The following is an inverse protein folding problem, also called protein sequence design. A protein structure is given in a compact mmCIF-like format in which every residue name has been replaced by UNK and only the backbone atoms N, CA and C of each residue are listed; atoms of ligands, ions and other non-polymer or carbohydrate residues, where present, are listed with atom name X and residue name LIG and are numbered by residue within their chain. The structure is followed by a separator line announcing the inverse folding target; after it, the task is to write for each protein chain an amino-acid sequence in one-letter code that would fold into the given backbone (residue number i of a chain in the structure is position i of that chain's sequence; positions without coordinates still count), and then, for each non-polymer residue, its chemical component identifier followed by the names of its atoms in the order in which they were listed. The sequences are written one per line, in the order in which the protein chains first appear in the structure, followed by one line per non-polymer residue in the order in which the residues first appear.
data_IF_754786682205
#
_entry.id   IF_754786682205
#
_cell.length_a   1.000
_cell.length_b   1.000
_cell.length_c   1.000
_cell.angle_alpha   90.00
_cell.angle_beta   90.00
_cell.angle_gamma   90.00
#
_symmetry.space_group_name_H-M   'P 1'
#
loop_
_entity.id
_entity.type
_entity.pdbx_description
1 polymer ?
#
# COMPACT_ATOMS: atom_id res chain seq x y z
N UNK A 1 7.33 -12.27 9.03
CA UNK A 1 7.90 -13.19 9.47
C UNK A 1 8.47 -12.96 11.00
N UNK A 2 8.35 -13.99 11.72
CA UNK A 2 8.54 -13.83 13.57
C UNK A 2 7.04 -13.15 14.21
N UNK A 3 6.38 -13.19 13.97
CA UNK A 3 5.14 -13.26 14.52
C UNK A 3 4.87 -11.66 14.91
N UNK A 4 5.68 -10.58 14.33
CA UNK A 4 5.62 -9.27 14.26
C UNK A 4 4.33 -8.81 13.68
N UNK A 5 3.60 -7.75 14.17
CA UNK A 5 2.64 -6.67 13.07
C UNK A 5 3.53 -5.69 12.47
N UNK A 6 3.06 -5.47 11.20
CA UNK A 6 3.13 -4.01 10.43
C UNK A 6 1.56 -3.64 10.39
N UNK A 7 1.87 -1.96 11.10
CA UNK A 7 0.47 -1.40 10.78
C UNK A 7 0.81 -0.42 9.93
N UNK A 8 0.04 0.00 9.48
CA UNK A 8 -0.16 1.33 8.23
C UNK A 8 -0.80 3.12 8.67
N UNK A 9 -0.23 3.81 8.63
CA UNK A 9 -0.80 5.06 9.39
C UNK A 9 -1.21 5.92 8.10
N UNK A 10 -1.88 6.63 7.88
CA UNK A 10 -2.00 8.05 7.05
C UNK A 10 -1.79 9.10 7.47
N UNK A 11 -1.19 9.97 7.21
CA UNK A 11 -0.92 11.49 7.37
C UNK A 11 -2.34 12.23 8.17
N UNK A 12 -4.02 11.65 7.46
CA UNK A 12 -4.99 12.37 7.83
C UNK A 12 -5.66 13.92 7.02
N UNK A 13 -4.52 13.95 5.40
CA UNK A 13 -4.65 14.61 4.33
C UNK A 13 -5.37 15.95 5.21
N UNK A 14 -4.48 16.61 5.68
CA UNK A 14 -4.62 17.77 6.11
C UNK A 14 -3.80 18.71 5.92
N UNK A 15 -3.38 20.36 6.00
CA UNK A 15 -2.37 21.10 5.03
C UNK A 15 -1.17 21.09 6.48
N UNK A 16 -1.58 21.10 7.93
CA UNK A 16 -0.99 21.48 8.81
C UNK A 16 -0.71 19.58 9.34
N UNK A 17 -0.99 18.54 9.07
CA UNK A 17 -0.52 17.47 9.76
C UNK A 17 0.26 16.61 8.18
N UNK A 18 -0.07 17.30 7.27
CA UNK A 18 0.65 16.53 6.14
C UNK A 18 2.35 16.98 5.96
N UNK A 19 3.04 17.72 6.85
CA UNK A 19 4.65 17.63 6.53
C UNK A 19 5.44 16.65 8.09
N UNK A 20 4.16 15.76 8.56
CA UNK A 20 4.28 15.73 9.81
C UNK A 20 4.50 13.98 9.24
N UNK A 21 4.50 13.12 7.87
CA UNK A 21 4.63 12.27 7.16
C UNK A 21 6.17 12.03 7.23
N UNK A 22 6.75 13.31 6.96
CA UNK A 22 8.70 13.60 6.95
C UNK A 22 8.90 13.43 8.36
N UNK A 23 8.27 13.82 9.29
CA UNK A 23 8.99 13.76 10.86
C UNK A 23 8.99 12.10 11.32
N UNK A 24 9.78 11.77 12.25
CA UNK A 24 10.21 11.12 12.84
C UNK A 24 9.38 10.76 14.08
N UNK A 25 9.50 11.97 14.91
CA UNK A 25 8.88 12.45 15.83
C UNK A 25 7.53 11.89 16.60
N UNK A 26 6.46 11.46 15.17
CA UNK A 26 5.14 10.92 15.27
C UNK A 26 4.62 9.76 14.17
N UNK A 27 3.54 9.27 14.53
CA UNK A 27 2.90 8.30 13.67
C UNK A 27 2.08 8.62 12.48
N UNK A 28 2.14 9.78 11.77
CA UNK A 28 1.80 9.98 11.30
C UNK A 28 2.52 9.86 9.84
N UNK A 29 1.52 8.92 8.66
CA UNK A 29 2.09 8.53 7.48
C UNK A 29 3.41 7.97 7.43
N UNK A 30 3.02 6.87 8.37
CA UNK A 30 4.17 6.03 8.46
C UNK A 30 3.57 4.33 8.20
N UNK A 31 4.81 3.37 7.98
CA UNK A 31 4.56 2.00 8.18
C UNK A 31 5.07 1.66 9.72
N UNK A 32 4.85 1.10 10.35
CA UNK A 32 5.08 0.94 11.90
C UNK A 32 5.10 -0.69 12.25
N UNK A 33 6.12 -1.10 12.68
CA UNK A 33 6.65 -2.78 13.11
C UNK A 33 6.83 -2.69 14.60
N UNK A 34 6.11 -3.72 14.75
CA UNK A 34 5.82 -3.95 16.60
C UNK A 34 5.68 -5.51 16.77
N UNK A 35 5.87 -5.70 17.95
CA UNK A 35 5.30 -7.40 18.44
C UNK A 35 4.13 -6.97 18.83
N UNK A 36 3.49 -8.64 18.77
CA UNK A 36 2.05 -8.54 19.40
C UNK A 36 1.80 -7.95 20.45
N UNK A 37 2.91 -7.60 21.31
CA UNK A 37 2.11 -7.03 23.11
C UNK A 37 2.58 -5.44 22.47
N UNK A 38 2.75 -4.79 21.14
CA UNK A 38 2.76 -3.66 20.98
C UNK A 38 3.78 -2.90 21.03
N UNK A 39 4.74 -3.35 21.05
CA UNK A 39 6.05 -2.89 21.82
C UNK A 39 6.98 -2.85 20.32
N UNK A 40 8.02 -1.50 20.09
CA UNK A 40 9.35 -1.75 18.94
C UNK A 40 9.89 -2.81 18.88
N UNK A 41 9.82 -3.08 17.97
CA UNK A 41 10.91 -5.12 17.15
C UNK A 41 12.40 -4.31 17.48
N UNK A 42 13.47 -4.77 18.21
CA UNK A 42 14.48 -4.76 18.45
C UNK A 42 15.21 -4.24 17.45
N UNK A 43 15.12 -4.66 16.07
CA UNK A 43 16.15 -4.47 15.10
C UNK A 43 15.80 -3.22 14.48
N UNK A 44 14.25 -2.26 14.71
CA UNK A 44 13.83 -1.44 13.79
C UNK A 44 14.77 -0.23 13.75
N UNK A 45 14.98 0.16 12.82
CA UNK A 45 15.81 1.26 11.80
C UNK A 45 15.96 2.23 12.77
N UNK A 46 15.22 3.06 13.61
CA UNK A 46 15.26 4.20 13.98
C UNK A 46 15.67 3.83 15.72
N UNK A 47 15.12 2.48 16.06
CA UNK A 47 15.48 2.04 17.29
C UNK A 47 16.50 3.10 18.74
N UNK A 48 17.40 3.54 18.04
CA UNK A 48 18.63 4.32 18.80
C UNK A 48 18.68 6.09 18.42
N UNK A 49 17.77 6.33 17.58
CA UNK A 49 17.50 7.90 17.11
C UNK A 49 16.56 8.53 18.28
N UNK A 50 17.12 9.24 18.77
CA UNK A 50 16.84 9.78 20.51
C UNK A 50 15.11 10.33 20.23
N UNK A 51 15.43 11.36 19.05
CA UNK A 51 13.64 11.99 18.70
C UNK A 51 13.04 11.25 17.84
N UNK A 52 13.12 10.44 17.39
CA UNK A 52 11.89 8.89 16.71
C UNK A 52 11.63 8.10 16.80
N UNK A 53 10.49 8.18 17.02
CA UNK A 53 9.50 6.68 17.24
C UNK A 53 10.44 5.23 17.22
N UNK A 54 10.97 4.75 17.97
CA UNK A 54 11.76 3.72 17.68
C UNK A 54 10.32 2.12 16.94
N UNK A 55 9.43 2.39 16.77
CA UNK A 55 8.11 1.40 16.04
C UNK A 55 8.05 1.96 14.52
N UNK A 56 9.11 2.66 14.21
CA UNK A 56 9.04 3.34 12.92
C UNK A 56 9.71 2.33 11.86
N UNK A 57 9.00 2.05 11.12
CA UNK A 57 9.96 1.04 9.88
C UNK A 57 10.07 1.60 8.50
N UNK A 58 8.65 2.70 8.26
CA UNK A 58 9.48 3.49 7.05
C UNK A 58 8.56 4.51 7.32
N UNK A 59 8.47 5.61 6.90
CA UNK A 59 7.85 7.16 6.52
C UNK A 59 8.00 7.96 5.08
N UNK A 60 7.58 8.63 4.99
CA UNK A 60 7.21 9.69 3.72
C UNK A 60 5.66 9.48 3.37
N UNK A 61 4.50 8.56 3.83
CA UNK A 61 3.26 7.87 3.45
C UNK A 61 2.53 8.63 3.24
N UNK A 62 1.33 8.94 2.46
CA UNK A 62 0.52 9.52 2.45
C UNK A 62 -0.86 8.75 3.41
N UNK A 63 -1.48 7.57 2.49
CA UNK A 63 -2.66 7.41 2.76
C UNK A 63 -3.00 5.52 2.41
N UNK A 64 -1.67 5.12 3.11
CA UNK A 64 -1.41 3.48 2.64
C UNK A 64 -2.62 2.99 3.45
N UNK A 65 -3.46 1.84 2.80
CA UNK A 65 -4.58 1.20 2.98
C UNK A 65 -4.10 -0.35 2.74
N UNK A 66 -3.63 -0.71 1.85
CA UNK A 66 -3.34 -2.13 1.59
C UNK A 66 -1.70 -2.35 1.87
N UNK A 67 -1.85 -3.56 2.58
CA UNK A 67 -0.46 -4.09 3.08
C UNK A 67 -0.67 -5.60 2.53
N UNK A 68 0.20 -6.22 1.89
CA UNK A 68 0.41 -7.44 1.95
C UNK A 68 2.02 -8.15 1.94
N UNK A 69 2.27 -9.35 2.45
CA UNK A 69 3.50 -10.00 2.64
C UNK A 69 3.43 -10.88 1.35
N UNK A 70 4.55 -10.71 0.58
CA UNK A 70 4.67 -11.22 -0.41
C UNK A 70 5.10 -12.90 0.21
N UNK A 71 4.53 -13.94 -0.45
CA UNK A 71 4.52 -15.40 0.53
C UNK A 71 5.99 -16.10 0.13
N UNK A 72 6.28 -15.95 -1.11
CA UNK A 72 7.70 -16.69 -1.20
C UNK A 72 8.85 -15.83 -0.45
N UNK A 73 9.32 -14.47 -0.76
CA UNK A 73 10.24 -13.56 -0.19
C UNK A 73 10.24 -13.21 0.92
N UNK A 74 9.17 -12.76 1.66
CA UNK A 74 8.53 -12.28 2.63
C UNK A 74 8.69 -10.68 3.05
N UNK A 75 8.52 -10.21 1.33
CA UNK A 75 8.97 -8.92 1.41
C UNK A 75 7.64 -7.82 1.61
N UNK A 76 7.21 -6.61 2.01
CA UNK A 76 6.13 -6.67 3.01
C UNK A 76 5.67 -5.22 1.03
N UNK A 77 4.83 -4.89 0.84
CA UNK A 77 4.48 -4.59 -0.09
C UNK A 77 3.10 -3.36 0.18
N UNK A 78 2.76 -2.34 0.17
CA UNK A 78 1.90 -1.51 0.41
C UNK A 78 1.59 -0.92 -0.68
N UNK A 79 -0.08 -0.25 -0.42
CA UNK A 79 -0.63 0.49 -1.73
C UNK A 79 -1.21 1.39 -0.82
N UNK A 80 -1.13 2.94 -1.37
CA UNK A 80 -1.76 3.93 -0.80
C UNK A 80 -1.94 4.82 -1.96
N UNK A 81 -3.51 5.11 -1.42
CA UNK A 81 -3.90 6.50 -1.99
C UNK A 81 -3.27 7.74 -2.50
N UNK A 82 -3.34 8.01 -3.49
CA UNK A 82 -2.68 9.41 -3.72
C UNK A 82 -3.65 10.32 -3.59
N UNK A 83 -3.09 11.84 -3.89
CA UNK A 83 -4.15 12.94 -3.82
C UNK A 83 -4.82 13.13 -5.05
N UNK A 84 -5.06 14.06 -6.04
CA UNK A 84 -6.17 13.84 -7.11
C UNK A 84 -4.79 13.44 -8.04
N UNK A 85 -4.92 11.97 -8.37
CA UNK A 85 -3.81 11.31 -9.15
C UNK A 85 -2.41 10.60 -8.52
N UNK A 86 -2.08 9.87 -8.85
CA UNK A 86 -0.71 9.35 -8.12
C UNK A 86 -0.67 8.47 -6.58
N UNK A 87 -1.92 7.17 -7.39
CA UNK A 87 -2.18 6.63 -6.23
C UNK A 87 -0.95 5.32 -6.63
N UNK A 88 -0.03 5.02 -5.49
CA UNK A 88 1.18 4.26 -5.77
C UNK A 88 1.19 2.77 -5.11
N UNK A 89 1.71 1.97 -5.58
CA UNK A 89 2.64 0.41 -5.18
C UNK A 89 3.86 0.77 -4.68
N UNK A 90 3.98 0.13 -3.68
CA UNK A 90 5.32 0.40 -2.93
C UNK A 90 5.86 -1.07 -2.46
N UNK A 91 7.24 -1.09 -2.57
CA UNK A 91 7.98 -2.24 -2.10
C UNK A 91 8.48 -1.71 -0.79
N UNK A 92 8.41 -2.03 0.30
CA UNK A 92 8.89 -1.25 0.79
C UNK A 92 10.02 -2.12 2.11
N UNK A 93 11.33 -0.55 2.33
CA UNK A 93 12.36 -1.14 2.93
C UNK A 93 12.53 -0.58 3.79
N UNK A 94 13.23 -1.04 4.78
CA UNK A 94 13.27 -0.60 6.51
C UNK A 94 14.24 0.85 6.31
N UNK A 95 13.66 1.57 7.05
CA UNK A 95 14.32 3.25 6.92
C UNK A 95 14.19 3.90 6.07
N UNK A 96 13.47 3.34 4.84
CA UNK A 96 13.10 4.32 3.92
C UNK A 96 12.33 5.08 3.86
N UNK A 97 12.09 6.36 3.18
CA UNK A 97 11.33 8.02 2.87
C UNK A 97 10.56 7.49 1.70
N UNK A 98 9.68 7.16 1.58
CA UNK A 98 8.27 7.42 0.67
C UNK A 98 8.43 8.55 -0.41
N UNK A 99 8.90 9.88 0.35
CA UNK A 99 8.57 11.03 -0.31
C UNK A 99 7.25 12.14 -0.04
N UNK A 100 6.17 11.70 0.42
CA UNK A 100 5.26 12.22 0.57
C UNK A 100 5.45 13.22 1.26
N UNK A 101 4.98 14.46 1.61
CA UNK A 101 4.65 15.39 0.60
C UNK A 101 5.70 16.15 -0.42
N UNK A 102 7.16 15.84 -0.25
CA UNK A 102 7.56 16.47 -0.81
C UNK A 102 7.58 15.91 -2.45
N UNK A 103 7.77 14.56 -2.49
CA UNK A 103 7.65 14.38 -4.13
C UNK A 103 5.91 13.60 -4.47
N UNK A 104 5.67 13.58 -5.37
CA UNK A 104 4.30 13.09 -5.87
C UNK A 104 3.90 12.74 -7.31
N UNK A 105 2.88 12.09 -7.44
CA UNK A 105 2.80 11.82 -8.85
C UNK A 105 1.35 12.51 -9.14
N UNK A 106 0.94 12.79 -8.10
CA UNK A 106 -0.71 13.62 -7.92
C UNK A 106 -0.89 14.99 -7.97
N UNK A 107 -1.73 15.74 -7.61
CA UNK A 107 -2.01 17.36 -7.99
C UNK A 107 -3.02 17.18 -6.83
N UNK A 108 -3.08 18.95 -6.50
CA UNK A 108 -4.15 19.24 -5.35
C UNK A 108 -5.23 18.84 -5.87
N UNK A 109 -6.83 18.60 -5.27
CA UNK A 109 -7.94 18.20 -6.19
C UNK A 109 -8.27 19.92 -6.74
N UNK A 110 -7.64 20.91 -5.98
CA UNK A 110 -8.04 22.23 -7.01
C UNK A 110 -7.28 22.11 -8.13
N UNK A 111 -6.26 21.43 -8.70
CA UNK A 111 -5.21 21.66 -9.64
C UNK A 111 -3.86 22.25 -9.88
N UNK A 112 -3.72 22.55 -8.02
CA UNK A 112 -2.71 23.24 -7.80
C UNK A 112 -1.35 22.29 -7.82
N UNK A 113 -0.29 22.59 -7.69
CA UNK A 113 1.12 21.67 -7.50
C UNK A 113 0.99 21.45 -6.01
N UNK A 114 1.02 19.84 -5.75
CA UNK A 114 1.44 20.14 -4.24
C UNK A 114 3.40 20.30 -4.01
N UNK A 115 3.44 21.18 -3.28
CA UNK A 115 4.83 21.15 -3.07
C UNK A 115 5.30 21.92 -3.94
N UNK A 116 6.77 21.69 -4.64
CA UNK A 116 7.44 21.50 -5.54
C UNK A 116 6.39 21.04 -6.96
N UNK A 117 5.96 20.73 -6.82
CA UNK A 117 5.19 19.87 -8.08
C UNK A 117 6.35 18.84 -9.02
N UNK A 118 7.41 18.41 -7.61
CA UNK A 118 7.72 17.59 -8.34
C UNK A 118 7.61 15.91 -7.96
N UNK A 119 8.15 14.64 -8.92
CA UNK A 119 7.84 14.00 -8.61
C UNK A 119 8.96 12.46 -8.38
N UNK A 120 10.07 13.36 -7.83
CA UNK A 120 11.61 12.45 -7.81
C UNK A 120 12.68 13.63 -7.04
N UNK A 121 13.23 12.92 -5.82
CA UNK A 121 13.88 13.90 -5.00
C UNK A 121 14.99 12.66 -4.69
N UNK A 122 16.65 13.08 -4.98
CA UNK A 122 17.86 12.26 -4.24
C UNK A 122 17.47 12.55 -2.91
N UNK A 123 17.54 10.49 -2.75
CA UNK A 123 17.44 10.31 -1.31
C UNK A 123 15.96 9.83 -0.80
N UNK A 124 14.42 10.32 -2.17
CA UNK A 124 13.63 9.96 -1.79
C UNK A 124 13.72 8.43 -2.25
N UNK A 125 12.30 7.61 -1.91
CA UNK A 125 12.32 6.13 -2.57
C UNK A 125 11.02 6.24 -3.78
N UNK A 126 11.39 5.86 -4.87
CA UNK A 126 9.92 5.62 -5.72
C UNK A 126 9.22 4.51 -5.71
N UNK A 127 7.86 4.64 -6.28
CA UNK A 127 6.95 3.54 -6.27
C UNK A 127 7.39 2.75 -6.95
N UNK A 128 7.00 1.08 -7.11
CA UNK A 128 7.53 0.21 -8.10
C UNK A 128 6.24 0.26 -9.02
N UNK A 129 5.16 0.73 -8.66
CA UNK A 129 4.26 1.64 -10.26
C UNK A 129 3.33 2.67 -9.23
N UNK A 130 2.54 3.22 -10.45
CA UNK A 130 1.59 4.29 -9.56
C UNK A 130 0.36 4.10 -10.94
N UNK A 131 -0.77 4.57 -10.34
CA UNK A 131 -1.83 4.74 -11.15
C UNK A 131 -2.41 6.38 -11.43
N UNK A 132 -2.19 6.90 -12.38
CA UNK A 132 -3.04 8.05 -13.17
C UNK A 132 -4.14 7.94 -14.65
N UNK A 133 -5.24 7.67 -14.62
CA UNK A 133 -6.09 8.13 -13.21
C UNK A 133 -6.23 7.31 -12.02
N UNK A 134 -6.60 7.57 -10.84
CA UNK A 134 -6.48 6.69 -9.55
C UNK A 134 -7.40 5.61 -9.87
N UNK A 135 -6.51 4.42 -9.10
CA UNK A 135 -7.62 3.37 -8.67
C UNK A 135 -8.40 3.44 -7.61
N UNK A 136 -7.61 4.25 -6.24
CA UNK A 136 -8.08 4.99 -4.97
C UNK A 136 -7.93 3.07 -3.98
N UNK A 137 -6.78 2.53 -4.20
CA UNK A 137 -6.01 1.79 -3.80
C UNK A 137 -6.68 1.25 -2.08
N UNK A 138 -7.41 0.14 -1.94
CA UNK A 138 -7.83 -0.69 -0.32
C UNK A 138 -7.37 -1.89 -0.54
N UNK A 139 -7.63 -2.93 0.50
CA UNK A 139 -7.67 -3.95 0.93
C UNK A 139 -6.94 -4.52 -0.31
N UNK A 140 -5.31 -5.46 0.13
CA UNK A 140 -4.93 -6.37 -1.15
C UNK A 140 -4.61 -7.54 -0.50
N UNK A 141 -3.82 -8.27 -1.24
CA UNK A 141 -3.18 -9.82 -1.34
C UNK A 141 -2.72 -10.45 -2.21
N UNK A 142 -1.55 -11.55 -1.78
CA UNK A 142 -0.66 -11.99 -2.71
C UNK A 142 -1.63 -13.64 -2.62
N UNK A 143 -1.39 -14.11 -3.79
CA UNK A 143 -2.25 -15.25 -4.31
C UNK A 143 -1.02 -16.32 -4.23
N UNK A 144 -1.41 -17.44 -2.92
CA UNK A 144 -0.46 -18.70 -2.72
C UNK A 144 -0.86 -19.59 -3.17
N UNK A 145 -2.52 -19.80 -3.41
CA UNK A 145 -2.54 -21.10 -4.04
C UNK A 145 -2.36 -21.83 -5.31
N UNK A 146 -2.47 -22.84 -5.75
CA UNK A 146 -1.97 -23.60 -6.75
C UNK A 146 -3.48 -24.11 -7.55
N UNK A 147 -4.71 -23.54 -6.76
CA UNK A 147 -5.85 -23.82 -7.41
C UNK A 147 -6.63 -23.34 -8.88
N UNK A 148 -5.43 -21.78 -9.41
CA UNK A 148 -5.47 -20.86 -9.93
C UNK A 148 -3.91 -20.55 -10.48
N UNK A 149 -2.99 -21.79 -11.32
CA UNK A 149 -1.98 -21.46 -11.66
C UNK A 149 -1.44 -20.42 -11.83
N UNK A 150 -2.01 -19.78 -12.77
CA UNK A 150 -1.93 -18.22 -13.30
C UNK A 150 -1.72 -17.13 -12.68
N UNK A 151 -2.89 -17.63 -11.24
CA UNK A 151 -2.89 -16.30 -10.40
C UNK A 151 -1.30 -16.68 -9.30
N UNK A 152 -0.25 -17.33 -9.38
CA UNK A 152 0.61 -17.88 -8.45
C UNK A 152 1.38 -16.47 -8.39
N UNK A 153 1.41 -16.17 -7.10
CA UNK A 153 2.29 -15.09 -6.75
C UNK A 153 2.09 -13.73 -7.03
N UNK A 154 0.93 -13.21 -7.88
CA UNK A 154 -0.03 -12.32 -8.44
C UNK A 154 -0.19 -11.78 -7.30
N UNK A 155 -0.60 -10.06 -6.84
CA UNK A 155 -1.03 -9.49 -6.23
C UNK A 155 -2.26 -8.74 -6.72
N UNK A 156 -3.28 -8.79 -5.91
CA UNK A 156 -5.02 -8.63 -5.93
C UNK A 156 -5.18 -7.32 -5.36
N UNK A 157 -5.60 -6.04 -5.97
CA UNK A 157 -5.59 -4.63 -5.01
C UNK A 157 -6.85 -4.29 -5.07
N UNK A 158 -8.19 -4.05 -4.38
CA UNK A 158 -9.01 -3.53 -4.32
C UNK A 158 -8.86 -2.03 -4.73
N UNK A 159 -10.16 -1.73 -5.89
CA UNK A 159 -10.21 -0.24 -6.18
C UNK A 159 -11.58 0.34 -5.84
N UNK A 160 -11.51 1.40 -5.34
CA UNK A 160 -12.84 1.59 -4.88
C UNK A 160 -13.42 2.70 -5.74
N UNK A 161 -12.27 3.76 -6.03
CA UNK A 161 -13.24 4.72 -7.41
C UNK A 161 -13.13 4.25 -8.93
N UNK A 162 -12.16 2.61 -9.17
CA UNK A 162 -11.91 2.81 -10.29
C UNK A 162 -12.76 1.19 -10.66
N UNK A 163 -13.71 0.85 -9.31
CA UNK A 163 -14.22 0.41 -9.39
C UNK A 163 -14.34 -1.44 -10.07
N UNK A 164 -12.94 -1.62 -9.41
CA UNK A 164 -12.39 -3.44 -10.05
C UNK A 164 -11.56 -3.79 -9.23
N UNK A 165 -11.07 -5.29 -9.22
CA UNK A 165 -9.97 -5.36 -8.76
C UNK A 165 -8.56 -5.83 -9.43
N UNK A 166 -7.95 -4.62 -9.09
CA UNK A 166 -6.89 -4.66 -9.88
C UNK A 166 -6.06 -6.30 -9.85
N UNK A 167 -5.58 -7.36 -10.98
CA UNK A 167 -4.60 -8.43 -10.68
C UNK A 167 -2.97 -7.74 -10.81
N UNK A 168 -2.18 -7.77 -10.17
CA UNK A 168 -1.03 -6.90 -10.97
C UNK A 168 0.10 -8.33 -10.41
N UNK A 169 1.26 -8.60 -11.90
CA UNK A 169 2.10 -9.00 -12.25
C UNK A 169 3.55 -8.70 -11.49
N UNK A 170 3.96 -9.54 -10.89
CA UNK A 170 5.18 -8.62 -10.57
C UNK A 170 6.54 -9.80 -10.91
N UNK A 171 7.36 -8.74 -11.72
CA UNK A 171 8.53 -9.72 -11.84
C UNK A 171 10.01 -8.90 -11.32
N UNK A 172 10.92 -9.20 -10.76
CA UNK A 172 12.23 -8.71 -10.24
C UNK A 172 11.70 -7.38 -9.93
N UNK A 173 10.65 -7.55 -8.94
CA UNK A 173 10.46 -5.80 -7.75
C UNK A 173 9.95 -5.06 -9.43
N UNK A 174 8.92 -5.36 -10.75
CA UNK A 174 8.46 -3.98 -11.64
C UNK A 174 7.31 -4.52 -11.49
N UNK A 175 6.70 -4.34 -11.58
CA UNK A 175 5.07 -4.57 -12.59
C UNK A 175 5.05 -4.72 -14.09
N UNK A 176 4.53 -5.77 -14.51
CA UNK A 176 5.13 -5.94 -15.49
C UNK A 176 3.51 -6.88 -16.57
N UNK A 177 2.21 -7.08 -15.55
CA UNK A 177 1.02 -6.61 -16.42
C UNK A 177 0.15 -6.24 -15.14
N UNK A 178 -1.09 -5.96 -16.16
CA UNK A 178 -2.35 -5.70 -14.89
C UNK A 178 -3.73 -6.22 -15.94
N UNK A 179 -4.58 -6.68 -15.11
CA UNK A 179 -5.94 -7.34 -15.16
C UNK A 179 -6.85 -6.56 -14.34
N UNK A 180 -7.82 -6.17 -14.98
CA UNK A 180 -8.99 -5.41 -14.52
C UNK A 180 -9.88 -6.73 -14.31
N UNK A 181 -10.30 -7.01 -12.97
CA UNK A 181 -11.48 -8.66 -12.52
C UNK A 181 -12.58 -7.67 -12.13
N UNK A 182 -13.82 -8.13 -12.48
CA UNK A 182 -15.04 -7.81 -11.99
C UNK A 182 -15.72 -6.17 -12.59
N UNK A 183 -14.90 -5.45 -13.43
CA UNK A 183 -15.34 -4.22 -13.89
C UNK A 183 -16.41 -4.16 -13.77
N UNK A 184 -17.25 -5.40 -14.47
CA UNK A 184 -18.40 -5.01 -15.05
C UNK A 184 -19.80 -5.23 -13.93
N UNK A 185 -19.15 -5.16 -12.71
CA UNK A 185 -20.27 -5.07 -11.05
C UNK A 185 -20.18 -3.93 -10.61
N UNK A 186 -19.43 -3.39 -11.07
CA UNK A 186 -19.63 -1.89 -10.89
C UNK A 186 -19.51 -1.27 -8.90
N UNK A 187 -18.69 -2.44 -8.25
CA UNK A 187 -18.62 -2.25 -6.89
C UNK A 187 -17.87 -1.59 -6.66
N UNK A 188 -18.05 -0.83 -5.10
CA UNK A 188 -16.40 -0.53 -4.76
C UNK A 188 -15.58 -1.22 -3.51
N UNK A 189 -14.98 -2.31 -4.44
CA UNK A 189 -14.62 -3.31 -3.62
C UNK A 189 -13.14 -2.46 -2.40
N UNK A 190 -13.63 -3.32 -1.25
CA UNK A 190 -13.18 -2.94 -0.27
C UNK A 190 -11.80 -3.32 0.55
N UNK A 191 -11.73 -4.66 0.09
CA UNK A 191 -11.02 -6.06 1.00
C UNK A 191 -11.16 -7.55 0.43
N UNK A 192 -9.71 -7.70 0.07
CA UNK A 192 -9.58 -9.35 -0.43
C UNK A 192 -8.39 -9.99 -0.03
N UNK A 193 -9.03 -10.93 0.19
CA UNK A 193 -8.17 -11.91 1.02
C UNK A 193 -8.23 -13.61 0.16
N UNK A 194 -7.34 -14.24 0.21
CA UNK A 194 -7.47 -15.46 -0.06
C UNK A 194 -7.60 -16.71 0.48
N UNK A 195 -8.63 -17.23 0.46
CA UNK A 195 -9.20 -18.54 1.57
C UNK A 195 -8.36 -19.36 1.17
N UNK A 196 -8.61 -20.46 2.28
CA UNK A 196 -7.85 -21.92 2.64
C UNK A 196 -8.72 -23.05 1.20
N UNK A 197 -9.54 -22.78 0.67
CA UNK A 197 -10.18 -23.08 -1.15
C UNK A 197 -9.60 -22.91 -1.96
N UNK A 198 -8.70 -21.84 -1.85
CA UNK A 198 -7.90 -21.71 -2.96
C UNK A 198 -8.73 -20.20 -3.91
N UNK A 199 -9.97 -19.93 -3.40
CA UNK A 199 -10.70 -18.58 -4.04
C UNK A 199 -10.12 -17.21 -3.48
N UNK A 200 -10.73 -16.37 -4.04
CA UNK A 200 -10.34 -15.01 -3.72
C UNK A 200 -12.13 -14.36 -2.78
N UNK A 201 -11.42 -14.37 -1.37
CA UNK A 201 -12.48 -13.50 -0.87
C UNK A 201 -12.78 -11.82 -1.13
N UNK A 202 -13.97 -11.08 -1.82
CA UNK A 202 -13.57 -9.66 -1.48
C UNK A 202 -14.91 -9.39 -1.33
N UNK A 203 -14.71 -7.86 -0.57
CA UNK A 203 -16.21 -7.28 0.11
C UNK A 203 -16.15 -5.87 -0.25
N UNK A 204 -17.57 -5.28 -0.20
CA UNK A 204 -17.41 -4.22 -1.04
C UNK A 204 -18.18 -3.29 0.10
N UNK A 205 -18.14 -1.72 -0.33
CA UNK A 205 -18.45 -0.47 0.32
C UNK A 205 -19.78 -0.88 0.91
N UNK A 206 -20.90 -1.42 -0.03
CA UNK A 206 -22.44 -1.50 -0.19
C UNK A 206 -22.26 -3.19 0.54
N UNK A 207 -21.12 -3.96 0.98
CA UNK A 207 -21.62 -4.89 1.80
C UNK A 207 -22.05 -6.16 1.35
N UNK A 208 -21.62 -6.34 0.17
CA UNK A 208 -21.20 -7.51 -0.49
C UNK A 208 -20.58 -8.66 -0.49
N UNK A 209 -20.68 -9.38 -0.22
CA UNK A 209 -19.72 -10.61 -0.39
C UNK A 209 -19.22 -11.37 -2.00
N UNK A 210 -18.09 -11.03 -2.15
CA UNK A 210 -17.99 -12.11 -3.48
C UNK A 210 -16.76 -13.30 -2.97
N UNK A 211 -17.07 -14.60 -3.87
CA UNK A 211 -16.18 -15.62 -3.82
C UNK A 211 -15.69 -16.04 -5.29
N UNK A 212 -14.60 -15.61 -5.85
CA UNK A 212 -13.62 -15.59 -7.33
C UNK A 212 -13.62 -16.91 -7.53
N UNK A 213 -13.19 -17.67 -7.83
CA UNK A 213 -12.69 -19.12 -8.14
C UNK A 213 -12.71 -19.55 -9.68
N UNK A 214 -11.64 -20.65 -10.30
CA UNK A 214 -11.98 -21.12 -11.20
C UNK A 214 -13.36 -22.06 -11.17
N UNK A 215 -14.28 -21.64 -12.54
CA UNK A 215 -15.29 -22.69 -13.12
C UNK A 215 -15.17 -24.02 -13.12
#
# INVERSE_FOLDING_TARGET
KGGNLFVTTGERSDLQTRPKAQSLENALGKVIHITIEGRPVADNPFVNEKEALPEIFTYGHRNPQGLAIHPATGDVWISEMGPRGGDELNLIKAGRNYGWPTITYGIEYSGATIGEGITQKEGLEQPVYYWDPVLSPSGMTFYASDAIPEWKNSLFICGLSSKHIARIVIEDNKVVGEERLLADEGQRFRDITEGNDGALYAVTDEGNLYRIRKK
#
